data_IF_048542200958
#
_entry.id   IF_048542200958
#
_cell.length_a   1.000
_cell.length_b   1.000
_cell.length_c   1.000
_cell.angle_alpha   90.00
_cell.angle_beta   90.00
_cell.angle_gamma   90.00
#
_symmetry.space_group_name_H-M   'P 1'
#
loop_
_entity.id
_entity.type
_entity.pdbx_description
1 polymer ?
#
# COMPACT_ATOMS: atom_id res chain seq x y z
N UNK A 1 -2.26 2.25 19.86
CA UNK A 1 -1.89 3.68 19.04
C UNK A 1 -1.47 3.23 17.32
N UNK A 2 -2.19 3.23 17.01
CA UNK A 2 -1.96 3.09 15.13
C UNK A 2 -1.55 4.62 14.73
N UNK A 3 -0.50 4.62 14.20
CA UNK A 3 -0.71 5.42 12.93
C UNK A 3 -0.08 5.24 11.86
N UNK A 4 -0.48 5.60 10.28
CA UNK A 4 -0.19 5.22 9.34
C UNK A 4 0.02 7.03 8.86
N UNK A 5 1.39 7.36 8.34
CA UNK A 5 1.76 8.31 7.25
C UNK A 5 2.81 7.74 6.68
N UNK A 6 2.79 7.44 4.98
CA UNK A 6 4.01 6.73 4.30
C UNK A 6 3.46 7.63 3.07
N UNK A 7 4.86 8.70 2.88
CA UNK A 7 4.88 9.07 1.91
C UNK A 7 6.62 8.72 1.39
N UNK A 8 6.86 7.74 0.20
CA UNK A 8 8.58 7.69 -0.44
C UNK A 8 8.32 8.67 -1.69
N UNK A 9 9.33 10.06 -1.32
CA UNK A 9 9.84 10.15 -2.25
C UNK A 9 11.42 10.62 -2.34
N UNK A 10 12.24 9.88 -3.49
CA UNK A 10 13.14 9.84 -3.77
C UNK A 10 13.44 10.43 -5.13
N UNK A 11 14.54 11.76 -4.88
CA UNK A 11 15.10 12.42 -5.83
C UNK A 11 16.33 12.15 -6.00
N UNK A 12 16.84 10.94 -6.77
CA UNK A 12 18.29 11.05 -7.46
C UNK A 12 19.37 10.77 -7.14
N UNK A 13 20.89 10.27 -7.26
CA UNK A 13 21.48 9.20 -6.64
C UNK A 13 22.23 10.39 -5.62
N UNK A 14 22.54 9.37 -4.55
CA UNK A 14 22.94 9.89 -2.97
C UNK A 14 24.34 9.88 -2.74
N UNK A 15 24.71 10.92 -2.91
CA UNK A 15 26.66 11.21 -3.11
C UNK A 15 27.07 11.20 -1.58
N UNK A 16 27.56 10.63 -0.62
CA UNK A 16 28.65 11.02 0.87
C UNK A 16 27.00 10.16 2.10
N UNK A 17 27.29 9.39 2.60
CA UNK A 17 26.60 9.25 3.88
C UNK A 17 27.44 9.61 5.19
N UNK A 18 26.89 10.53 5.93
CA UNK A 18 27.27 10.77 7.10
C UNK A 18 26.63 10.10 8.72
N UNK A 19 26.50 9.37 9.15
CA UNK A 19 25.82 8.88 10.07
C UNK A 19 25.60 10.19 11.49
N UNK A 20 24.16 10.69 12.07
CA UNK A 20 24.59 11.49 12.69
C UNK A 20 24.13 10.52 14.31
N UNK A 21 22.69 9.48 13.78
CA UNK A 21 22.58 8.68 15.06
C UNK A 21 22.08 7.41 14.73
N UNK A 22 22.57 6.07 15.52
CA UNK A 22 21.68 4.67 15.27
C UNK A 22 21.19 4.40 16.71
N UNK A 23 20.65 3.98 16.23
CA UNK A 23 19.75 2.79 17.43
C UNK A 23 19.06 1.58 17.11
N UNK A 24 18.62 0.50 17.55
CA UNK A 24 17.63 -0.05 17.78
C UNK A 24 15.75 0.00 18.07
N UNK A 25 15.16 0.15 17.23
CA UNK A 25 13.79 -0.36 17.51
C UNK A 25 12.72 -1.64 17.75
N UNK A 26 12.06 -1.82 18.60
CA UNK A 26 11.61 -2.95 19.13
C UNK A 26 10.83 -3.35 18.09
N UNK A 27 10.91 -2.48 17.33
CA UNK A 27 10.15 -2.88 15.96
C UNK A 27 10.53 -2.87 14.35
N UNK A 28 11.02 -1.96 14.16
CA UNK A 28 11.73 -2.31 12.53
C UNK A 28 13.29 -2.45 13.30
N UNK A 29 13.77 -2.74 14.00
CA UNK A 29 14.84 -3.40 14.55
C UNK A 29 15.88 -2.20 13.98
N UNK A 30 17.06 -2.33 14.18
CA UNK A 30 18.16 -1.09 13.58
C UNK A 30 17.95 -0.09 12.70
N UNK A 31 18.11 1.30 13.02
CA UNK A 31 17.74 2.41 12.83
C UNK A 31 19.13 3.70 12.66
N UNK A 32 19.45 4.01 11.77
CA UNK A 32 20.32 5.30 11.43
C UNK A 32 20.15 6.35 10.63
N UNK A 33 19.97 7.24 11.88
CA UNK A 33 20.01 8.86 11.12
C UNK A 33 21.28 9.27 10.41
N UNK A 34 21.09 9.70 9.17
CA UNK A 34 22.52 10.19 8.24
C UNK A 34 22.16 11.72 7.50
N UNK A 35 22.95 12.56 7.40
CA UNK A 35 23.53 13.56 6.68
C UNK A 35 23.50 12.78 5.21
N UNK A 36 22.51 13.67 4.31
CA UNK A 36 23.11 13.11 2.45
C UNK A 36 22.78 13.89 1.82
N UNK A 37 23.87 14.57 0.71
CA UNK A 37 24.01 15.53 -0.07
C UNK A 37 23.01 15.20 -1.59
N UNK A 38 22.16 15.63 -1.65
CA UNK A 38 21.45 15.72 -3.06
C UNK A 38 20.83 16.93 -3.99
N UNK A 39 21.51 16.72 -5.08
CA UNK A 39 21.51 18.57 -5.94
C UNK A 39 22.26 19.66 -5.11
N UNK A 40 23.57 19.27 -4.22
CA UNK A 40 24.26 20.06 -3.23
C UNK A 40 22.75 20.71 -2.23
N UNK A 41 22.17 20.14 -1.90
CA UNK A 41 21.51 20.56 -0.65
C UNK A 41 21.63 19.09 0.02
N UNK A 42 22.09 19.25 1.45
CA UNK A 42 21.91 18.94 2.95
C UNK A 42 20.49 18.46 3.51
N UNK A 43 19.92 16.96 3.48
CA UNK A 43 18.88 16.23 3.94
C UNK A 43 19.18 16.06 5.12
N UNK A 44 18.38 15.70 5.94
CA UNK A 44 18.56 14.35 6.87
C UNK A 44 17.50 13.36 7.13
N UNK A 45 17.97 11.96 6.79
CA UNK A 45 17.07 11.10 6.55
C UNK A 45 17.22 10.13 7.96
N UNK A 46 16.11 9.44 8.13
CA UNK A 46 15.90 8.04 9.26
C UNK A 46 16.24 6.94 7.89
N UNK A 47 17.31 5.85 8.09
CA UNK A 47 16.43 4.43 7.55
C UNK A 47 16.68 3.69 8.71
N UNK A 48 15.44 2.57 8.53
CA UNK A 48 15.95 1.38 9.32
C UNK A 48 16.49 0.43 8.39
N UNK A 49 17.63 -0.22 8.89
CA UNK A 49 18.54 -1.44 8.62
C UNK A 49 17.80 -2.78 8.31
N UNK A 50 17.01 -3.41 8.98
CA UNK A 50 16.07 -4.10 9.41
C UNK A 50 14.46 -4.19 9.49
N UNK A 51 14.26 -3.40 7.79
CA UNK A 51 12.30 -3.69 8.34
C UNK A 51 11.77 -5.37 7.95
N UNK A 52 12.05 -5.62 9.54
CA UNK A 52 11.26 -6.54 10.25
C UNK A 52 9.94 -6.89 9.99
N UNK A 53 9.10 -5.87 9.61
CA UNK A 53 7.75 -5.52 9.24
C UNK A 53 7.50 -5.32 8.04
N UNK A 54 7.83 -6.68 7.19
CA UNK A 54 7.61 -7.12 6.13
C UNK A 54 5.92 -7.18 5.83
N UNK A 55 5.56 -6.19 4.57
CA UNK A 55 4.21 -5.97 4.21
C UNK A 55 3.93 -6.57 3.03
N UNK A 56 3.46 -7.88 2.76
CA UNK A 56 2.95 -8.33 1.79
C UNK A 56 1.92 -7.46 0.94
N UNK A 57 2.10 -7.49 0.08
CA UNK A 57 1.06 -6.50 -0.75
C UNK A 57 0.34 -6.84 -2.24
N UNK A 58 -1.15 -7.06 -1.89
CA UNK A 58 -1.75 -7.62 -3.10
C UNK A 58 -2.70 -6.32 -3.55
N UNK A 59 -2.49 -5.86 -4.79
CA UNK A 59 -2.90 -4.95 -5.19
C UNK A 59 -3.43 -5.71 -6.72
N UNK A 60 -5.18 -4.92 -6.42
CA UNK A 60 -6.23 -5.25 -7.25
C UNK A 60 -6.15 -4.27 -8.29
N UNK A 61 -6.03 -4.40 -9.31
CA UNK A 61 -6.74 -3.84 -10.71
C UNK A 61 -7.49 -4.47 -11.68
N UNK A 62 -8.30 -3.28 -11.79
CA UNK A 62 -9.14 -3.56 -12.80
C UNK A 62 -8.68 -3.70 -14.50
N UNK A 63 -8.12 -2.42 -14.72
CA UNK A 63 -7.51 -2.16 -16.11
C UNK A 63 -6.16 -2.53 -16.48
N UNK A 64 -5.85 -3.45 -17.34
CA UNK A 64 -4.17 -4.01 -17.33
C UNK A 64 -3.68 -2.55 -17.52
N UNK A 65 -3.51 -1.59 -18.64
CA UNK A 65 -3.18 -1.03 -19.48
C UNK A 65 -2.52 0.33 -18.26
N UNK A 66 -3.56 0.19 -17.40
CA UNK A 66 -3.06 1.13 -15.69
C UNK A 66 -2.10 0.71 -15.12
N UNK A 67 -1.96 -0.67 -15.16
CA UNK A 67 -0.71 -1.44 -14.60
C UNK A 67 0.46 -1.60 -15.44
N UNK A 68 0.36 -1.29 -16.89
CA UNK A 68 1.23 -1.33 -17.83
C UNK A 68 2.04 0.49 -17.80
N UNK A 69 1.03 1.60 -17.36
CA UNK A 69 1.49 2.76 -16.94
C UNK A 69 2.07 3.22 -16.24
N UNK A 70 1.90 2.43 -14.68
CA UNK A 70 2.45 2.21 -13.08
C UNK A 70 4.07 1.64 -13.17
N UNK A 71 4.00 0.52 -14.12
CA UNK A 71 5.28 -0.05 -14.72
C UNK A 71 6.09 0.69 -15.36
N UNK A 72 5.42 1.55 -16.14
CA UNK A 72 6.84 1.47 -16.79
C UNK A 72 7.36 3.05 -16.65
N UNK A 73 6.62 4.42 -16.40
CA UNK A 73 6.20 5.45 -15.61
C UNK A 73 6.01 5.77 -14.43
N UNK A 74 6.03 4.87 -13.13
CA UNK A 74 5.50 5.24 -12.05
C UNK A 74 6.36 4.26 -10.86
N UNK A 75 7.96 3.41 -11.82
CA UNK A 75 8.38 2.71 -11.16
C UNK A 75 7.75 1.56 -9.77
N UNK A 76 6.45 1.17 -10.57
CA UNK A 76 6.00 -0.27 -9.79
C UNK A 76 6.92 -1.82 -10.54
N UNK A 77 7.15 -2.36 -9.89
CA UNK A 77 7.58 -3.32 -9.44
C UNK A 77 7.47 -4.12 -10.11
N UNK A 78 7.99 -4.91 -11.19
CA UNK A 78 7.62 -5.80 -12.03
C UNK A 78 7.24 -7.20 -11.77
N UNK A 79 8.27 -7.62 -10.78
CA UNK A 79 8.24 -8.59 -10.13
C UNK A 79 8.72 -8.28 -8.46
N UNK A 80 8.33 -8.38 -7.18
CA UNK A 80 9.04 -8.13 -6.34
C UNK A 80 7.99 -9.37 -5.11
N UNK A 81 8.95 -9.77 -4.78
CA UNK A 81 8.30 -11.32 -4.05
C UNK A 81 7.14 -11.01 -2.83
N UNK A 82 7.47 -9.61 -2.66
CA UNK A 82 6.62 -8.86 -1.63
C UNK A 82 5.35 -8.31 -2.57
N UNK A 83 5.38 -7.99 -3.41
CA UNK A 83 4.24 -7.59 -4.17
C UNK A 83 3.62 -8.34 -5.18
N UNK A 84 2.51 -8.40 -5.01
CA UNK A 84 1.30 -9.27 -6.30
C UNK A 84 0.74 -8.25 -6.78
N UNK A 85 0.27 -7.86 -8.18
CA UNK A 85 -1.00 -7.86 -8.84
C UNK A 85 -1.43 -7.94 -9.79
N UNK A 86 -2.28 -8.03 -9.28
CA UNK A 86 -3.57 -8.98 -10.14
C UNK A 86 -4.64 -8.35 -10.81
N UNK A 87 -4.62 -8.70 -11.96
CA UNK A 87 -5.54 -7.54 -13.43
C UNK A 87 -6.47 -8.54 -12.88
N UNK A 88 -7.93 -7.87 -12.27
CA UNK A 88 -9.32 -8.80 -11.72
C UNK A 88 -10.16 -7.55 -11.39
N UNK A 89 -11.27 -8.33 -11.65
CA UNK A 89 -12.51 -7.32 -11.01
C UNK A 89 -12.31 -7.73 -9.53
N UNK A 90 -12.69 -6.39 -8.76
CA UNK A 90 -12.33 -6.52 -7.04
C UNK A 90 -13.70 -7.08 -6.57
N UNK A 91 -14.94 -6.97 -6.91
CA UNK A 91 -16.12 -7.13 -6.39
C UNK A 91 -16.09 -9.02 -6.32
N UNK A 92 -15.59 -9.22 -7.98
CA UNK A 92 -15.16 -10.68 -7.90
C UNK A 92 -14.07 -11.42 -7.06
N UNK A 93 -13.26 -10.95 -6.75
CA UNK A 93 -12.06 -10.74 -6.01
C UNK A 93 -12.21 -11.10 -4.65
N UNK A 94 -13.34 -9.96 -4.12
CA UNK A 94 -13.92 -10.17 -3.08
C UNK A 94 -14.81 -11.30 -2.67
N UNK A 95 -15.54 -11.82 -3.61
CA UNK A 95 -16.53 -13.19 -3.41
C UNK A 95 -15.64 -14.05 -3.26
N UNK A 96 -14.73 -14.46 -3.69
CA UNK A 96 -13.85 -15.43 -4.15
C UNK A 96 -13.02 -15.56 -2.87
N UNK A 97 -12.52 -14.49 -2.31
CA UNK A 97 -11.83 -14.22 -1.27
C UNK A 97 -12.61 -14.55 0.66
N UNK A 98 -14.06 -14.43 0.06
CA UNK A 98 -15.11 -14.37 0.79
C UNK A 98 -15.49 -15.98 0.87
N UNK A 99 -15.34 -16.92 0.08
CA UNK A 99 -15.50 -18.33 -0.02
C UNK A 99 -14.34 -19.29 0.52
N UNK A 100 -13.25 -18.85 0.44
CA UNK A 100 -12.02 -19.28 0.56
C UNK A 100 -11.63 -19.46 2.18
N UNK A 101 -12.07 -20.85 2.79
CA UNK A 101 -11.85 -20.84 3.78
C UNK A 101 -10.20 -20.92 4.23
N UNK A 102 -9.35 -21.47 3.79
CA UNK A 102 -8.12 -21.19 4.26
C UNK A 102 -7.16 -20.38 4.20
N UNK A 103 -7.88 -19.06 3.19
CA UNK A 103 -7.41 -17.78 2.44
C UNK A 103 -6.63 -17.04 4.03
N UNK A 104 -5.41 -16.29 3.99
CA UNK A 104 -5.21 -15.96 5.18
C UNK A 104 -6.30 -14.75 5.30
N UNK A 105 -6.50 -14.04 6.12
CA UNK A 105 -6.95 -13.20 6.20
C UNK A 105 -6.36 -11.63 6.59
N UNK A 106 -6.46 -10.68 5.99
CA UNK A 106 -5.77 -9.58 5.55
C UNK A 106 -5.60 -9.13 7.03
N UNK A 107 -4.23 -8.15 7.53
CA UNK A 107 -4.35 -6.96 8.28
C UNK A 107 -4.83 -5.84 7.87
N UNK A 108 -4.76 -5.37 6.98
CA UNK A 108 -5.15 -4.52 6.81
C UNK A 108 -5.55 -4.03 4.99
N UNK A 109 -7.11 -3.41 4.97
CA UNK A 109 -7.73 -3.66 2.99
C UNK A 109 -7.95 -2.18 3.15
N UNK A 110 -7.24 -1.52 1.95
CA UNK A 110 -7.47 0.10 1.32
C UNK A 110 -8.01 -0.65 0.20
N UNK A 111 -9.61 0.22 0.32
CA UNK A 111 -10.24 0.50 -0.92
C UNK A 111 -10.12 1.88 -1.37
N UNK A 112 -9.78 1.96 -2.55
CA UNK A 112 -9.49 3.29 -3.32
C UNK A 112 -9.89 3.20 -4.75
N UNK A 113 -10.86 3.14 -5.07
CA UNK A 113 -11.37 2.65 -6.70
C UNK A 113 -12.27 4.02 -6.62
N UNK A 114 -11.89 4.34 -7.95
CA UNK A 114 -12.70 5.18 -9.08
C UNK A 114 -13.68 4.78 -9.98
N UNK A 115 -15.12 5.22 -9.90
CA UNK A 115 -15.69 4.91 -10.98
C UNK A 115 -16.02 5.46 -11.82
N UNK A 116 -16.14 5.07 -13.03
CA UNK A 116 -16.22 5.89 -14.66
C UNK A 116 -17.40 7.30 -14.37
N UNK A 117 -18.82 6.94 -13.32
CA UNK A 117 -19.52 7.71 -12.95
C UNK A 117 -19.15 8.96 -11.97
N UNK A 118 -19.04 10.07 -13.05
CA UNK A 118 -19.18 11.56 -11.60
C UNK A 118 -20.04 11.77 -11.96
N UNK A 119 -20.90 11.01 -11.10
CA UNK A 119 -22.47 12.05 -10.34
C UNK A 119 -22.38 12.81 -8.95
N UNK A 120 -22.86 13.96 -9.08
CA UNK A 120 -21.82 14.68 -7.79
C UNK A 120 -22.28 14.09 -6.13
N UNK A 121 -21.32 13.56 -5.67
CA UNK A 121 -20.87 13.43 -4.55
C UNK A 121 -20.50 12.14 -4.38
N UNK A 122 -20.53 10.88 -5.13
CA UNK A 122 -20.09 9.69 -4.72
C UNK A 122 -19.52 9.13 -5.59
N UNK A 123 -18.33 9.45 -6.10
CA UNK A 123 -17.33 8.94 -7.27
C UNK A 123 -15.81 7.82 -6.62
N UNK A 124 -16.40 8.05 -5.39
CA UNK A 124 -15.13 7.43 -5.27
C UNK A 124 -15.65 6.71 -3.65
N UNK A 125 -15.42 5.32 -3.47
CA UNK A 125 -15.67 4.44 -4.26
C UNK A 125 -17.14 4.66 -5.19
N UNK A 126 -17.13 3.30 -6.42
CA UNK A 126 -19.08 3.12 -6.67
C UNK A 126 -19.59 2.60 -5.91
N UNK A 127 -20.81 2.86 -6.00
CA UNK A 127 -21.87 3.02 -5.00
C UNK A 127 -22.21 1.30 -4.34
N UNK A 128 -21.89 0.46 -5.19
CA UNK A 128 -21.71 -1.10 -5.36
C UNK A 128 -20.65 -1.86 -4.08
N UNK A 129 -19.45 -1.04 -4.13
CA UNK A 129 -18.83 -1.11 -3.27
C UNK A 129 -19.34 -0.98 -1.40
N UNK A 130 -20.41 0.12 -1.50
CA UNK A 130 -20.90 0.18 -0.09
C UNK A 130 -22.02 -0.49 0.31
N UNK A 131 -22.57 -1.27 -0.44
CA UNK A 131 -24.02 -2.48 -0.77
C UNK A 131 -23.46 -3.40 0.85
N UNK A 132 -24.67 -4.17 1.29
CA UNK A 132 -24.51 -4.67 2.44
C UNK A 132 -23.72 -5.98 1.76
N UNK A 133 -23.85 -6.81 1.06
CA UNK A 133 -23.14 -8.36 0.60
C UNK A 133 -21.23 -7.59 0.66
N UNK A 134 -21.05 -6.69 -0.61
CA UNK A 134 -19.90 -6.37 -0.39
C UNK A 134 -18.99 -5.90 0.81
N UNK A 135 -19.76 -5.20 1.90
CA UNK A 135 -19.29 -4.93 2.92
C UNK A 135 -18.93 -5.77 3.49
N UNK A 136 -20.05 -6.94 3.78
CA UNK A 136 -19.78 -8.17 4.05
C UNK A 136 -18.68 -8.98 3.80
N UNK A 137 -18.33 -9.01 2.61
CA UNK A 137 -17.45 -9.78 1.82
C UNK A 137 -15.55 -9.10 2.27
N UNK A 138 -15.54 -7.85 2.27
CA UNK A 138 -14.28 -7.13 2.79
C UNK A 138 -14.31 -7.76 4.05
N UNK A 139 -14.95 -7.47 5.40
CA UNK A 139 -15.16 -7.64 6.60
C UNK A 139 -14.70 -8.89 6.65
N UNK A 140 -15.46 -10.35 5.65
CA UNK A 140 -14.59 -11.21 5.85
C UNK A 140 -13.20 -11.39 5.73
N UNK A 141 -13.16 -10.89 4.52
CA UNK A 141 -11.55 -10.78 4.27
C UNK A 141 -10.53 -10.36 5.12
N UNK A 142 -11.00 -9.76 5.91
CA UNK A 142 -10.15 -9.21 7.55
C UNK A 142 -10.01 -9.87 8.66
N UNK A 143 -8.86 -9.78 9.23
CA UNK A 143 -8.53 -10.26 10.67
C UNK A 143 -9.54 -9.81 11.73
N UNK A 144 -9.59 -10.28 12.67
CA UNK A 144 -10.56 -9.83 14.10
C UNK A 144 -10.33 -8.43 14.18
N UNK A 145 -8.70 -7.90 14.63
CA UNK A 145 -8.27 -6.51 14.43
C UNK A 145 -7.74 -5.58 13.45
N UNK A 146 -8.68 -6.45 12.09
CA UNK A 146 -7.95 -6.23 10.77
C UNK A 146 -8.20 -4.42 10.65
N UNK A 147 -7.85 -3.62 9.92
CA UNK A 147 -8.39 -2.10 9.57
C UNK A 147 -8.64 -2.30 7.74
N UNK A 148 -10.03 -1.67 7.77
CA UNK A 148 -10.80 -1.04 6.86
C UNK A 148 -10.76 0.32 6.85
N UNK A 149 -9.43 0.98 5.11
CA UNK A 149 -9.71 2.21 5.17
C UNK A 149 -10.51 2.73 3.23
N UNK A 150 -11.09 3.49 3.45
CA UNK A 150 -11.62 3.99 2.49
C UNK A 150 -12.03 5.04 2.11
N UNK A 151 -10.98 5.55 1.12
CA UNK A 151 -10.99 6.73 0.39
C UNK A 151 -12.39 7.16 -0.31
N UNK A 152 -12.55 8.83 0.36
CA UNK A 152 -13.94 9.12 -0.64
C UNK A 152 -13.40 10.91 -1.25
N UNK A 153 -13.39 11.06 -1.91
CA UNK A 153 -12.46 11.97 -3.04
C UNK A 153 -13.90 13.20 -3.71
#
# INVERSE_FOLDING_TARGET
MLYFLIDFLSCGDVSARTPCASGNSSLNGEWVVEDVVSDGQEYRRLVFLSSSHIAYIDGIELDPDIVKVAVQWFDLPEKDPRMNINVIDALFYLEHAAQEKEREKLDVLFVDLAGPVHESGLSCPPAIFLTGPVLSNMKSSLKKDGMFFLSQF
#
